data_IF_487859403590
#
_entry.id   IF_487859403590
#
_cell.length_a   1.000
_cell.length_b   1.000
_cell.length_c   1.000
_cell.angle_alpha   90.00
_cell.angle_beta   90.00
_cell.angle_gamma   90.00
#
_symmetry.space_group_name_H-M   'P 1'
#
loop_
_entity.id
_entity.type
_entity.pdbx_description
1 polymer ?
#
# COMPACT_ATOMS: atom_id res chain seq x y z
N UNK A 1 -17.98 -22.78 -6.28
CA UNK A 1 -17.06 -22.16 -5.47
C UNK A 1 -16.07 -22.66 -6.42
N UNK A 2 -15.36 -24.03 -6.90
CA UNK A 2 -14.60 -24.33 -7.83
C UNK A 2 -14.29 -23.63 -9.16
N UNK A 3 -15.57 -23.31 -9.78
CA UNK A 3 -15.44 -22.38 -11.42
C UNK A 3 -15.05 -20.88 -10.81
N UNK A 4 -15.38 -20.03 -9.83
CA UNK A 4 -14.96 -18.94 -9.51
C UNK A 4 -12.94 -19.05 -9.22
N UNK A 5 -12.93 -19.69 -8.29
CA UNK A 5 -11.31 -20.27 -8.57
C UNK A 5 -10.46 -20.45 -9.64
N UNK A 6 -10.90 -21.30 -10.41
CA UNK A 6 -10.34 -21.44 -11.84
C UNK A 6 -10.64 -19.82 -12.66
N UNK A 7 -11.48 -19.54 -12.61
CA UNK A 7 -11.58 -18.02 -13.19
C UNK A 7 -10.66 -16.82 -12.46
N UNK A 8 -10.61 -17.27 -11.89
CA UNK A 8 -9.75 -16.32 -10.77
C UNK A 8 -7.98 -16.71 -11.24
N UNK A 9 -7.87 -17.95 -11.24
CA UNK A 9 -6.82 -18.68 -11.76
C UNK A 9 -6.18 -18.39 -13.57
N UNK A 10 -6.99 -18.19 -14.25
CA UNK A 10 -6.81 -17.57 -15.10
C UNK A 10 -6.44 -16.29 -15.35
N UNK A 11 -6.89 -15.08 -14.81
CA UNK A 11 -6.43 -13.79 -14.28
C UNK A 11 -5.33 -13.73 -13.34
N UNK A 12 -4.44 -14.67 -12.96
CA UNK A 12 -3.50 -14.68 -12.39
C UNK A 12 -2.53 -13.76 -12.56
N UNK A 13 -2.31 -13.63 -13.95
CA UNK A 13 -1.28 -11.96 -14.37
C UNK A 13 -1.34 -11.36 -14.18
N UNK A 14 -2.80 -10.60 -14.47
CA UNK A 14 -3.69 -8.93 -14.00
C UNK A 14 -3.39 -9.06 -12.46
N UNK A 15 -3.57 -10.39 -11.41
CA UNK A 15 -3.76 -9.66 -9.93
C UNK A 15 -2.23 -9.74 -9.32
N UNK A 16 -1.10 -10.53 -10.13
CA UNK A 16 0.13 -10.43 -10.11
C UNK A 16 0.71 -9.05 -9.76
N UNK A 17 0.12 -8.25 -11.61
CA UNK A 17 0.32 -6.62 -11.50
C UNK A 17 -0.09 -5.72 -9.88
N UNK A 18 -1.20 -5.82 -9.97
CA UNK A 18 -2.14 -5.42 -9.22
C UNK A 18 -1.45 -5.64 -7.48
N UNK A 19 -1.28 -6.87 -7.32
CA UNK A 19 -0.42 -7.27 -6.11
C UNK A 19 0.86 -6.42 -5.90
N UNK A 20 1.41 -6.62 -7.04
CA UNK A 20 2.53 -5.38 -6.72
C UNK A 20 2.84 -4.52 -6.83
N UNK A 21 2.21 -3.63 -7.32
CA UNK A 21 1.74 -2.28 -6.84
C UNK A 21 1.26 -1.86 -5.38
N UNK A 22 0.40 -3.02 -4.81
CA UNK A 22 0.03 -3.00 -3.66
C UNK A 22 1.78 -3.40 -2.65
N UNK A 23 2.13 -4.04 -2.71
CA UNK A 23 3.26 -4.38 -2.01
C UNK A 23 4.29 -2.60 -1.93
N UNK A 24 4.55 -2.50 -3.11
CA UNK A 24 5.22 -1.59 -3.22
C UNK A 24 4.57 -0.06 -2.56
N UNK A 25 3.19 0.04 -2.29
CA UNK A 25 1.94 0.65 -1.57
C UNK A 25 2.32 0.48 0.09
N UNK A 26 2.18 -0.37 0.67
CA UNK A 26 2.77 -1.22 1.63
C UNK A 26 4.28 -0.46 1.98
N UNK A 27 5.33 -0.78 0.82
CA UNK A 27 6.41 -0.48 1.44
C UNK A 27 6.48 0.78 1.81
N UNK A 28 5.76 1.92 1.07
CA UNK A 28 6.05 3.28 0.84
C UNK A 28 5.34 3.41 2.78
N UNK A 29 3.90 3.19 3.11
CA UNK A 29 3.47 3.61 4.12
C UNK A 29 4.45 3.43 4.97
N UNK A 30 4.56 2.39 5.05
CA UNK A 30 6.20 1.56 6.37
C UNK A 30 7.54 2.45 6.52
N UNK A 31 7.88 2.65 5.52
CA UNK A 31 9.45 3.31 5.38
C UNK A 31 8.66 4.55 5.49
N UNK A 32 8.13 5.70 4.86
CA UNK A 32 8.04 7.00 4.36
C UNK A 32 7.36 7.59 5.21
N UNK A 33 6.39 6.83 5.99
CA UNK A 33 5.38 7.24 7.50
C UNK A 33 5.17 6.36 8.07
N UNK A 34 7.05 5.95 8.86
CA UNK A 34 7.11 5.17 9.83
C UNK A 34 5.87 3.99 10.30
N UNK A 35 4.94 3.89 9.43
CA UNK A 35 4.11 2.89 10.47
C UNK A 35 4.44 1.13 10.66
N UNK A 36 6.25 1.14 10.11
CA UNK A 36 6.79 -0.04 10.53
C UNK A 36 7.57 -0.05 12.21
N UNK A 37 7.45 1.45 12.54
CA UNK A 37 8.41 1.96 13.75
C UNK A 37 7.19 2.86 14.72
N UNK A 38 5.93 2.55 14.80
CA UNK A 38 4.71 2.30 15.18
C UNK A 38 4.59 2.29 16.84
N UNK A 39 4.97 3.19 17.19
CA UNK A 39 5.05 2.71 19.00
C UNK A 39 4.02 4.13 19.42
N UNK A 40 3.00 3.42 20.10
CA UNK A 40 2.20 4.95 20.55
C UNK A 40 1.70 4.00 22.11
N UNK A 41 1.65 4.53 23.04
CA UNK A 41 1.08 3.82 24.31
C UNK A 41 -0.26 3.72 24.62
N UNK A 42 -1.05 4.03 23.34
CA UNK A 42 -2.99 3.67 23.90
C UNK A 42 -3.27 3.48 22.33
N UNK A 43 -4.10 2.71 22.28
CA UNK A 43 -4.35 1.95 20.70
C UNK A 43 -5.46 3.62 20.25
N UNK A 44 -6.57 4.44 21.15
CA UNK A 44 -6.68 5.37 20.51
C UNK A 44 -5.88 6.34 19.45
N UNK A 45 -4.19 6.84 20.37
CA UNK A 45 -3.84 7.24 19.78
C UNK A 45 -2.99 6.77 18.20
N UNK A 46 -2.92 5.52 18.29
CA UNK A 46 -2.46 4.23 17.34
C UNK A 46 -3.30 4.74 15.82
N UNK A 47 -4.44 4.46 16.37
CA UNK A 47 -5.83 4.60 15.18
C UNK A 47 -5.85 5.87 14.65
N UNK A 48 -5.47 6.85 15.20
CA UNK A 48 -5.64 8.40 14.96
C UNK A 48 -4.58 8.75 13.78
N UNK A 49 -3.05 8.02 14.53
CA UNK A 49 -2.18 8.53 13.70
C UNK A 49 -1.89 8.03 13.04
N UNK A 50 -2.39 6.40 12.66
CA UNK A 50 -2.42 5.30 11.31
C UNK A 50 -3.15 5.87 10.49
N UNK A 51 -4.60 6.48 10.63
CA UNK A 51 -5.81 7.17 10.16
C UNK A 51 -5.37 8.06 9.40
N UNK A 52 -4.45 9.46 10.00
CA UNK A 52 -3.58 10.40 9.17
C UNK A 52 -2.87 9.50 8.48
N UNK A 53 -1.50 9.13 8.08
CA UNK A 53 -0.52 8.81 7.51
C UNK A 53 -1.52 7.83 6.72
N UNK A 54 -1.91 7.17 6.77
CA UNK A 54 -3.30 6.42 5.86
C UNK A 54 -3.95 7.44 4.53
N UNK A 55 -4.21 8.42 5.35
CA UNK A 55 -4.89 9.46 4.30
C UNK A 55 -3.49 10.45 3.41
N UNK A 56 -2.57 10.83 4.27
CA UNK A 56 -1.77 11.13 3.35
C UNK A 56 -1.29 10.85 2.38
N UNK A 57 -0.88 9.51 2.82
CA UNK A 57 -0.73 7.85 1.58
C UNK A 57 -1.44 7.90 0.27
N UNK A 58 -2.94 8.25 0.87
CA UNK A 58 -3.96 8.41 -0.16
C UNK A 58 -3.96 9.61 -1.12
N UNK A 59 -3.61 10.56 -0.56
CA UNK A 59 -3.24 12.27 -1.18
C UNK A 59 -1.99 12.24 -2.11
N UNK A 60 -0.83 11.29 -1.72
CA UNK A 60 -0.09 11.34 -2.59
C UNK A 60 -0.02 10.32 -3.56
N UNK A 61 -1.07 9.28 -3.64
CA UNK A 61 -0.98 8.38 -4.94
C UNK A 61 -2.09 8.95 -5.38
N UNK A 62 -2.98 10.17 -5.15
CA UNK A 62 -3.82 10.70 -5.97
C UNK A 62 -3.36 11.77 -7.08
N UNK A 63 -2.28 12.71 -5.88
CA UNK A 63 -2.02 13.77 -6.80
C UNK A 63 -0.91 13.59 -7.54
N UNK A 64 0.58 12.55 -7.53
CA UNK A 64 1.38 12.44 -8.41
C UNK A 64 1.78 11.03 -9.10
N UNK A 65 1.33 10.06 -8.22
CA UNK A 65 1.84 8.38 -8.47
C UNK A 65 0.91 7.84 -9.33
N UNK A 66 1.06 8.12 -10.36
CA UNK A 66 0.48 6.77 -11.30
C UNK A 66 1.05 6.12 -12.26
N UNK A 67 2.41 6.41 -12.49
CA UNK A 67 3.35 5.40 -12.89
C UNK A 67 4.30 4.66 -11.58
N UNK A 68 4.42 3.18 -11.92
CA UNK A 68 5.20 2.58 -10.87
C UNK A 68 6.70 3.06 -10.49
N UNK A 69 7.40 3.12 -11.48
CA UNK A 69 8.51 3.65 -11.24
C UNK A 69 8.62 5.10 -10.45
N UNK A 70 7.68 5.92 -10.36
CA UNK A 70 7.88 7.19 -9.29
C UNK A 70 7.63 6.03 -8.27
N UNK A 71 6.79 5.35 -7.73
CA UNK A 71 6.48 5.03 -6.92
C UNK A 71 7.98 4.17 -5.92
N UNK A 72 8.26 3.36 -7.09
CA UNK A 72 9.47 2.77 -6.84
C UNK A 72 10.96 3.79 -6.49
N UNK A 73 10.86 4.93 -6.91
CA UNK A 73 11.96 5.70 -6.68
C UNK A 73 11.76 6.23 -5.58
N UNK A 74 10.65 6.85 -4.65
CA UNK A 74 10.26 7.20 -3.44
C UNK A 74 10.46 5.95 -2.37
N UNK A 75 9.77 4.75 -2.80
CA UNK A 75 10.75 3.50 -1.71
C UNK A 75 12.47 3.22 -1.44
N UNK A 76 12.89 3.33 -2.74
CA UNK A 76 14.08 3.29 -3.10
C UNK A 76 15.13 4.33 -3.17
N UNK A 77 14.88 5.33 -3.13
CA UNK A 77 15.72 6.46 -2.81
C UNK A 77 15.60 6.48 -1.57
#
# INVERSE_FOLDING_TARGET
MARKFREMILKWERYRSIRSRMEDLFKLAKNSFSLDRLHRYTKKSVKKFVGLNVLLLGMIVSMGIRKKEELHRLVYM
#
